data_IF_218781447259
#
_entry.id   IF_218781447259
#
_cell.length_a   1.000
_cell.length_b   1.000
_cell.length_c   1.000
_cell.angle_alpha   90.00
_cell.angle_beta   90.00
_cell.angle_gamma   90.00
#
_symmetry.space_group_name_H-M   'P 1'
#
loop_
_entity.id
_entity.type
_entity.pdbx_description
1 polymer ?
#
# COMPACT_ATOMS: atom_id res chain seq x y z
N UNK A 1 2.61 -17.74 -43.11
CA UNK A 1 2.51 -18.95 -42.03
C UNK A 1 3.55 -18.50 -40.50
N UNK A 2 4.76 -19.37 -40.67
CA UNK A 2 5.77 -18.97 -39.73
C UNK A 2 6.57 -18.01 -39.58
N UNK A 3 6.64 -17.30 -40.58
CA UNK A 3 7.18 -15.90 -40.23
C UNK A 3 6.64 -14.85 -39.79
N UNK A 4 4.99 -14.89 -40.49
CA UNK A 4 4.03 -14.25 -39.78
C UNK A 4 3.82 -14.70 -38.18
N UNK A 5 3.90 -15.99 -37.41
CA UNK A 5 3.74 -16.33 -36.70
C UNK A 5 4.84 -15.12 -35.39
N UNK A 6 6.40 -15.28 -36.01
CA UNK A 6 7.60 -15.05 -35.25
C UNK A 6 7.30 -13.24 -35.30
N UNK A 7 6.72 -12.58 -36.42
CA UNK A 7 6.92 -11.31 -36.08
C UNK A 7 5.94 -10.85 -35.11
N UNK A 8 4.44 -11.32 -35.22
CA UNK A 8 3.61 -11.36 -33.91
C UNK A 8 4.13 -11.80 -32.35
N UNK A 9 5.44 -12.56 -32.53
CA UNK A 9 5.68 -13.31 -31.60
C UNK A 9 6.67 -11.88 -31.06
N UNK A 10 7.42 -11.38 -31.92
CA UNK A 10 8.29 -10.34 -31.42
C UNK A 10 7.17 -9.17 -31.09
N UNK A 11 6.42 -8.57 -31.53
CA UNK A 11 5.78 -7.11 -32.09
C UNK A 11 5.03 -7.45 -30.06
N UNK A 12 4.69 -8.29 -29.93
CA UNK A 12 3.63 -8.81 -28.58
C UNK A 12 4.55 -8.65 -27.70
N UNK A 13 6.53 -9.17 -27.67
CA UNK A 13 7.28 -8.74 -26.56
C UNK A 13 8.27 -7.63 -26.48
N UNK A 14 8.33 -6.84 -27.58
CA UNK A 14 8.87 -5.66 -27.61
C UNK A 14 7.37 -5.07 -26.71
N UNK A 15 6.11 -4.87 -27.00
CA UNK A 15 5.22 -4.21 -26.68
C UNK A 15 4.92 -4.46 -24.95
N UNK A 16 5.02 -5.75 -24.53
CA UNK A 16 5.48 -6.17 -22.82
C UNK A 16 6.40 -5.60 -22.40
N UNK A 17 7.50 -5.77 -23.15
CA UNK A 17 8.87 -5.01 -22.69
C UNK A 17 8.91 -3.48 -22.19
N UNK A 18 8.03 -3.17 -23.28
CA UNK A 18 7.69 -1.39 -22.69
C UNK A 18 6.84 -0.90 -21.93
N UNK A 19 5.99 -1.66 -21.97
CA UNK A 19 5.26 -1.85 -20.38
C UNK A 19 5.60 -2.18 -19.11
N UNK A 20 6.19 -3.10 -19.32
CA UNK A 20 7.17 -3.27 -18.21
C UNK A 20 8.17 -2.16 -17.49
N UNK A 21 9.04 -1.64 -18.57
CA UNK A 21 9.68 -0.32 -18.30
C UNK A 21 9.28 0.86 -17.73
N UNK A 22 8.06 0.81 -18.33
CA UNK A 22 7.19 2.16 -17.71
C UNK A 22 6.56 2.11 -16.63
N UNK A 23 6.27 0.42 -16.19
CA UNK A 23 5.46 0.27 -14.97
C UNK A 23 6.57 0.41 -13.84
N UNK A 24 7.71 0.08 -14.21
CA UNK A 24 8.83 -0.22 -13.22
C UNK A 24 9.58 1.65 -13.27
N UNK A 25 9.26 2.43 -14.21
CA UNK A 25 9.94 3.92 -14.23
C UNK A 25 9.19 4.36 -13.37
N UNK A 26 7.24 4.07 -13.21
CA UNK A 26 6.12 4.67 -12.19
C UNK A 26 6.58 3.98 -10.80
N UNK A 27 6.98 3.14 -11.06
CA UNK A 27 7.41 2.49 -9.49
C UNK A 27 8.25 3.21 -8.76
N UNK A 28 9.42 3.79 -8.90
CA UNK A 28 10.49 4.79 -8.84
C UNK A 28 9.93 5.82 -8.46
N UNK A 29 8.74 6.80 -9.21
CA UNK A 29 8.47 7.60 -9.13
C UNK A 29 7.44 7.63 -7.49
N UNK A 30 6.50 6.70 -7.28
CA UNK A 30 5.68 6.21 -6.46
C UNK A 30 6.64 5.88 -5.05
N UNK A 31 7.64 5.34 -5.48
CA UNK A 31 8.42 4.70 -4.05
C UNK A 31 8.75 6.37 -3.62
N UNK A 32 9.20 7.34 -4.56
CA UNK A 32 9.69 8.53 -4.06
C UNK A 32 8.94 9.71 -3.44
N UNK A 33 8.40 9.21 -3.65
CA UNK A 33 6.45 9.81 -3.14
C UNK A 33 6.39 9.63 -1.87
N UNK A 34 6.41 7.85 -1.92
CA UNK A 34 6.10 7.18 -0.49
C UNK A 34 7.00 7.60 0.66
N UNK A 35 8.25 7.70 0.46
CA UNK A 35 9.49 8.11 0.96
C UNK A 35 9.56 9.66 1.23
N UNK A 36 9.29 10.66 0.74
CA UNK A 36 8.90 11.97 1.35
C UNK A 36 7.67 12.19 1.83
N UNK A 37 6.74 11.26 1.26
CA UNK A 37 5.48 11.37 2.46
C UNK A 37 5.85 11.00 3.94
N UNK A 38 6.87 10.26 4.33
CA UNK A 38 7.27 9.61 5.35
C UNK A 38 8.28 10.45 6.17
N UNK A 39 9.02 11.33 5.46
CA UNK A 39 9.89 12.49 6.29
C UNK A 39 9.63 13.26 7.61
N UNK A 40 8.67 13.64 7.51
CA UNK A 40 7.88 14.16 8.99
C UNK A 40 7.24 12.92 9.72
N UNK A 41 7.71 11.79 9.76
CA UNK A 41 7.38 10.52 10.83
C UNK A 41 8.63 9.27 11.16
N UNK A 42 9.90 9.91 10.40
CA UNK A 42 10.64 8.77 10.04
C UNK A 42 11.69 8.81 11.36
N UNK A 43 11.53 9.55 12.31
CA UNK A 43 12.39 9.31 13.82
C UNK A 43 11.08 8.40 14.21
N UNK A 44 9.84 8.43 14.35
CA UNK A 44 8.99 7.73 14.90
C UNK A 44 8.61 6.35 14.58
N UNK A 45 8.78 6.17 13.33
CA UNK A 45 7.57 4.96 12.74
C UNK A 45 9.17 4.57 11.09
N UNK A 46 9.17 3.31 10.92
CA UNK A 46 9.53 2.81 9.52
C UNK A 46 8.50 2.48 9.00
N UNK A 47 9.13 2.49 7.53
CA UNK A 47 8.20 1.99 6.68
C UNK A 47 7.33 0.66 6.61
N UNK A 48 7.71 -0.26 7.21
CA UNK A 48 7.33 -1.66 7.73
C UNK A 48 6.12 -1.25 8.85
N UNK A 49 6.60 -0.70 9.98
CA UNK A 49 5.55 -0.10 11.05
C UNK A 49 4.42 0.65 10.63
N UNK A 50 4.99 1.96 9.56
CA UNK A 50 3.93 2.37 9.15
C UNK A 50 3.11 1.68 8.13
N UNK A 51 3.14 0.65 7.53
CA UNK A 51 2.40 -0.29 6.53
C UNK A 51 1.58 -1.12 7.58
N UNK A 52 2.01 -1.19 8.71
CA UNK A 52 0.88 -2.30 10.08
C UNK A 52 0.22 -0.96 10.68
N UNK A 53 0.52 -0.31 10.47
CA UNK A 53 -0.31 1.33 10.89
C UNK A 53 -1.86 1.40 9.79
N UNK A 54 -1.32 1.41 8.43
CA UNK A 54 -2.35 1.79 7.35
C UNK A 54 -2.96 0.50 7.23
N UNK A 55 -2.70 -0.99 7.75
CA UNK A 55 -3.74 -2.20 7.64
C UNK A 55 -4.33 -1.98 8.73
N UNK A 56 -4.27 -1.37 10.02
CA UNK A 56 -5.10 -1.14 11.48
C UNK A 56 -6.06 0.07 10.86
N UNK A 57 -5.75 0.94 9.75
CA UNK A 57 -6.07 2.01 9.81
C UNK A 57 -7.77 1.34 8.70
N UNK A 58 -7.72 0.59 7.77
CA UNK A 58 -8.03 -0.14 7.08
C UNK A 58 -8.97 -0.93 7.50
N UNK A 59 -8.52 -1.87 8.14
CA UNK A 59 -9.05 -2.86 8.39
C UNK A 59 -9.82 -3.00 9.93
N UNK A 60 -9.95 -1.82 11.03
CA UNK A 60 -9.59 -1.67 12.39
C UNK A 60 -8.98 -2.49 13.17
N UNK A 61 -9.79 -2.91 14.31
CA UNK A 61 -9.29 -4.17 15.11
C UNK A 61 -9.00 -5.55 14.39
N UNK A 62 -7.20 -5.61 14.19
CA UNK A 62 -6.67 -7.02 14.17
C UNK A 62 -5.99 -7.70 14.67
N UNK A 63 -6.01 -9.44 14.80
CA UNK A 63 -5.62 -10.11 15.05
C UNK A 63 -3.82 -10.27 15.12
N UNK A 64 -3.16 -10.29 15.80
CA UNK A 64 -1.37 -10.61 15.57
C UNK A 64 -1.78 -11.48 14.65
N UNK A 65 -2.28 -12.32 13.99
CA UNK A 65 -2.33 -13.45 12.75
C UNK A 65 -2.45 -13.12 11.80
N UNK A 66 -3.58 -12.66 11.62
CA UNK A 66 -4.43 -12.03 10.77
C UNK A 66 -3.52 -10.65 10.11
N UNK A 67 -2.82 -10.17 10.78
CA UNK A 67 -1.58 -9.16 10.87
C UNK A 67 -0.73 -9.41 9.89
N UNK A 68 -0.04 -10.45 10.18
CA UNK A 68 1.32 -11.05 10.21
C UNK A 68 0.75 -11.63 8.26
N UNK A 69 0.02 -12.17 8.20
CA UNK A 69 -0.80 -13.02 6.78
C UNK A 69 -1.14 -11.30 5.92
N UNK A 70 -1.55 -10.59 6.36
CA UNK A 70 -1.48 -9.32 5.75
C UNK A 70 0.01 -8.57 5.42
N UNK A 71 0.86 -8.44 6.47
CA UNK A 71 1.70 -8.15 5.82
C UNK A 71 2.91 -8.47 4.82
N UNK A 72 2.42 -10.32 4.49
CA UNK A 72 3.20 -10.81 4.06
C UNK A 72 4.47 -11.26 4.84
N UNK A 73 4.31 -11.13 6.54
CA UNK A 73 5.85 -11.63 7.34
C UNK A 73 5.33 -12.57 8.16
N UNK A 74 6.58 -12.98 9.01
CA UNK A 74 5.93 -13.97 10.06
C UNK A 74 5.54 -13.77 11.12
N UNK A 75 4.78 -14.35 12.05
CA UNK A 75 4.45 -13.94 13.72
C UNK A 75 5.14 -13.17 14.22
N UNK A 76 6.39 -13.63 14.48
CA UNK A 76 7.28 -12.77 14.91
C UNK A 76 8.01 -11.95 15.15
N UNK A 77 7.93 -11.35 13.34
CA UNK A 77 8.33 -10.35 12.77
C UNK A 77 6.95 -9.61 12.79
N UNK A 78 5.76 -9.51 12.96
CA UNK A 78 4.82 -8.59 13.58
C UNK A 78 4.43 -8.40 14.69
N UNK A 79 4.95 -9.71 15.70
CA UNK A 79 4.70 -9.14 17.25
C UNK A 79 5.81 -8.07 17.31
N UNK A 80 6.98 -8.08 16.95
CA UNK A 80 8.40 -7.01 16.91
C UNK A 80 7.54 -5.84 16.69
N UNK A 81 7.40 -5.57 15.45
CA UNK A 81 6.79 -4.40 14.83
C UNK A 81 5.60 -3.78 15.99
N UNK A 82 4.20 -4.52 16.75
CA UNK A 82 3.56 -4.26 17.01
C UNK A 82 4.15 -3.84 18.52
N UNK A 83 4.75 -4.56 19.17
CA UNK A 83 5.75 -3.90 20.63
C UNK A 83 6.02 -2.76 20.32
N UNK A 84 6.62 -2.46 19.12
CA UNK A 84 7.55 -1.07 19.12
C UNK A 84 6.57 0.01 18.73
N UNK A 85 5.56 0.05 18.21
CA UNK A 85 4.54 0.82 18.23
C UNK A 85 3.49 0.88 19.02
N UNK A 86 3.07 0.31 19.95
CA UNK A 86 2.87 0.13 21.31
C UNK A 86 3.72 0.59 22.55
N UNK A 87 5.01 0.97 22.74
CA UNK A 87 6.09 1.44 22.90
C UNK A 87 5.66 2.95 22.71
N UNK A 88 5.89 3.08 21.73
CA UNK A 88 5.87 4.87 20.73
C UNK A 88 4.28 4.87 21.04
N UNK A 89 3.44 4.39 21.86
CA UNK A 89 2.28 4.91 21.96
C UNK A 89 1.11 4.71 20.98
N UNK A 90 1.40 4.39 19.30
CA UNK A 90 0.96 4.30 18.34
C UNK A 90 -0.05 3.58 18.04
N UNK A 91 -0.28 2.36 18.59
CA UNK A 91 -1.15 1.41 18.50
C UNK A 91 -1.35 0.82 20.26
N UNK A 92 -3.12 0.16 20.10
CA UNK A 92 -2.80 -0.91 21.63
C UNK A 92 -3.42 -2.37 21.59
N UNK A 93 -2.91 -2.97 22.15
CA UNK A 93 -3.45 -4.38 21.95
C UNK A 93 -4.73 -4.63 23.56
N UNK A 94 -5.86 -5.22 23.17
CA UNK A 94 -6.76 -4.90 24.12
C UNK A 94 -7.21 -6.40 24.13
N UNK A 95 -7.85 -6.58 25.33
CA UNK A 95 -8.33 -8.69 25.03
C UNK A 95 -9.82 -8.47 24.25
N UNK A 96 -9.56 -9.42 23.59
CA UNK A 96 -11.05 -9.56 22.73
C UNK A 96 -12.37 -9.96 23.63
N UNK A 97 -13.06 -8.81 23.99
CA UNK A 97 -14.11 -9.13 24.37
C UNK A 97 -14.83 -10.67 24.25
N UNK A 98 -15.19 -10.80 22.70
CA UNK A 98 -15.95 -12.05 22.63
C UNK A 98 -15.05 -13.40 22.95
N UNK A 99 -13.76 -13.02 22.69
CA UNK A 99 -12.42 -14.56 23.20
C UNK A 99 -11.37 -14.14 24.29
N UNK A 100 -11.45 -13.95 25.46
CA UNK A 100 -10.60 -14.02 26.08
C UNK A 100 -9.20 -14.54 25.85
N UNK A 101 -9.29 -15.39 25.04
CA UNK A 101 -7.86 -16.17 24.58
C UNK A 101 -7.37 -15.04 23.74
N UNK A 102 -8.07 -14.32 22.72
CA UNK A 102 -7.04 -13.80 21.64
C UNK A 102 -6.83 -12.11 22.27
N UNK A 103 -5.96 -11.57 21.72
CA UNK A 103 -6.05 -10.30 21.58
C UNK A 103 -6.11 -9.56 20.29
N UNK A 104 -6.85 -8.36 20.13
CA UNK A 104 -7.08 -7.55 19.04
C UNK A 104 -5.62 -6.25 19.12
N UNK A 105 -5.71 -5.98 18.03
CA UNK A 105 -4.65 -4.49 18.15
C UNK A 105 -5.38 -3.63 17.50
N UNK A 106 -5.06 -2.58 17.85
CA UNK A 106 -6.03 -1.15 16.97
C UNK A 106 -4.85 0.25 17.21
N UNK A 107 -5.34 0.94 16.13
CA UNK A 107 -4.22 1.97 16.31
C UNK A 107 -5.30 3.16 17.76
N UNK A 108 -4.11 3.81 18.11
CA UNK A 108 -4.61 5.05 18.71
C UNK A 108 -4.92 6.21 18.19
N UNK A 109 -5.65 7.19 19.39
CA UNK A 109 -6.03 8.47 18.29
C UNK A 109 -4.69 9.02 17.83
N UNK A 110 -3.74 9.14 18.06
CA UNK A 110 -2.41 9.24 17.56
C UNK A 110 -1.48 8.61 16.70
N UNK A 111 -1.57 7.92 16.59
CA UNK A 111 -1.42 6.38 15.54
C UNK A 111 -2.45 6.62 14.06
N UNK A 112 -3.88 6.96 14.35
CA UNK A 112 -4.41 7.61 13.59
C UNK A 112 -4.11 8.88 12.87
N UNK A 113 -3.68 9.79 13.78
CA UNK A 113 -3.00 11.41 13.14
C UNK A 113 -2.29 11.29 12.46
N UNK A 114 -0.90 10.12 12.66
CA UNK A 114 -0.19 10.11 11.84
C UNK A 114 -0.61 8.82 10.65
N UNK A 115 -0.59 8.11 10.41
CA UNK A 115 -1.52 7.73 8.94
C UNK A 115 -2.20 8.65 8.34
N UNK A 116 -3.14 9.47 8.73
CA UNK A 116 -3.98 10.54 7.98
C UNK A 116 -3.27 11.60 7.25
N UNK A 117 -2.03 12.21 8.41
CA UNK A 117 -0.83 13.11 8.07
C UNK A 117 0.14 12.83 7.04
N UNK A 118 0.84 11.31 6.74
CA UNK A 118 1.49 10.93 5.55
C UNK A 118 0.66 10.51 4.62
N UNK A 119 -0.83 10.08 4.76
CA UNK A 119 -1.51 9.98 3.51
C UNK A 119 -1.98 10.93 2.98
N UNK A 120 -1.93 12.00 3.85
CA UNK A 120 -2.89 13.78 2.84
C UNK A 120 -1.30 13.75 2.36
N UNK A 121 -0.55 13.86 2.90
CA UNK A 121 0.51 14.58 1.93
C UNK A 121 1.27 13.67 0.44
N UNK A 122 1.20 12.48 0.54
CA UNK A 122 0.92 11.84 -0.58
C UNK A 122 0.16 11.86 -1.60
N UNK A 123 -1.43 11.95 -1.05
CA UNK A 123 -2.07 12.59 -1.89
C UNK A 123 -1.85 14.14 -2.77
N UNK A 124 -1.62 14.94 -1.82
CA UNK A 124 -1.03 16.08 -2.35
C UNK A 124 0.07 16.14 -3.60
N UNK A 125 1.17 15.50 -3.28
CA UNK A 125 1.92 14.96 -3.74
C UNK A 125 1.67 14.41 -5.13
N UNK A 126 0.73 13.19 -5.04
CA UNK A 126 0.05 12.77 -6.60
C UNK A 126 -0.75 13.62 -7.12
N UNK A 127 -1.50 14.72 -6.41
CA UNK A 127 -2.59 15.45 -6.95
C UNK A 127 -1.80 16.29 -7.54
N UNK A 128 -0.58 16.87 -7.30
CA UNK A 128 0.74 17.56 -7.37
C UNK A 128 0.74 17.20 -9.15
N UNK A 129 1.23 16.25 -9.36
CA UNK A 129 1.62 15.31 -10.29
C UNK A 129 0.74 15.31 -11.45
N UNK A 130 -0.25 14.53 -11.06
CA UNK A 130 -1.69 14.26 -11.95
C UNK A 130 -2.60 15.81 -12.68
N UNK A 131 -2.15 16.83 -11.62
CA UNK A 131 -2.60 18.26 -12.09
C UNK A 131 -2.05 18.61 -13.43
N UNK A 132 -0.68 18.09 -13.86
CA UNK A 132 0.05 18.34 -14.85
C UNK A 132 -0.30 17.60 -16.04
N UNK A 133 -1.28 16.84 -16.24
CA UNK A 133 -1.62 15.68 -17.09
C UNK A 133 -3.09 16.23 -18.00
N UNK A 134 -2.58 16.23 -19.16
CA UNK A 134 -4.07 16.29 -19.87
C UNK A 134 -5.20 15.85 -18.99
N UNK A 135 -6.21 16.37 -19.02
CA UNK A 135 -8.03 15.55 -19.18
C UNK A 135 -7.60 14.22 -19.71
N UNK A 136 -7.25 13.48 -21.03
CA UNK A 136 -7.15 12.51 -21.17
C UNK A 136 -6.29 11.78 -21.42
N UNK A 137 -4.58 12.07 -20.69
CA UNK A 137 -3.78 11.76 -20.20
C UNK A 137 -4.51 11.05 -18.66
N UNK A 138 -5.35 11.81 -17.86
CA UNK A 138 -5.74 11.05 -16.60
C UNK A 138 -6.69 9.71 -16.85
N UNK A 139 -7.75 10.11 -17.54
CA UNK A 139 -8.36 9.19 -18.02
C UNK A 139 -7.95 7.92 -18.47
N UNK A 140 -6.97 8.02 -19.36
CA UNK A 140 -6.08 6.64 -19.77
C UNK A 140 -5.41 6.20 -18.38
N UNK A 141 -4.70 6.77 -17.38
CA UNK A 141 -3.92 6.62 -16.41
C UNK A 141 -4.87 5.74 -15.64
N UNK A 142 -6.45 6.23 -15.25
CA UNK A 142 -7.22 5.49 -14.59
C UNK A 142 -7.54 4.33 -15.00
N UNK A 143 -7.73 3.95 -16.22
CA UNK A 143 -8.11 2.75 -16.87
C UNK A 143 -6.97 2.02 -16.61
N UNK A 144 -5.78 2.80 -16.94
CA UNK A 144 -4.28 1.36 -16.82
C UNK A 144 -4.23 0.84 -15.49
N UNK A 145 -4.20 1.76 -14.73
CA UNK A 145 -4.03 1.49 -13.51
C UNK A 145 -5.10 0.76 -13.06
N UNK A 146 -6.39 0.62 -12.99
CA UNK A 146 -7.57 -0.22 -12.69
C UNK A 146 -7.08 -1.45 -13.09
N UNK A 147 -6.97 -1.59 -14.32
CA UNK A 147 -6.35 -2.32 -15.07
C UNK A 147 -5.18 -3.43 -14.21
N UNK A 148 -4.33 -2.64 -14.18
CA UNK A 148 -3.09 -3.16 -13.68
C UNK A 148 -3.13 -4.07 -11.96
N UNK A 149 -4.07 -3.03 -11.04
CA UNK A 149 -4.76 -3.45 -9.88
C UNK A 149 -5.58 -4.48 -9.95
N UNK A 150 -6.13 -4.68 -10.78
CA UNK A 150 -6.96 -5.88 -10.93
C UNK A 150 -5.86 -6.95 -11.17
N UNK A 151 -5.71 -7.02 -12.54
CA UNK A 151 -4.04 -8.23 -12.83
C UNK A 151 -3.80 -8.75 -11.73
N UNK A 152 -3.24 -7.14 -10.75
CA UNK A 152 -2.25 -7.74 -9.84
C UNK A 152 -2.69 -8.40 -8.32
N UNK A 153 -4.34 -8.86 -8.24
CA UNK A 153 -5.05 -8.97 -7.60
C UNK A 153 -5.01 -8.05 -5.87
N UNK A 154 -5.17 -6.72 -6.51
CA UNK A 154 -5.18 -5.36 -5.29
C UNK A 154 -6.68 -5.31 -5.75
N UNK A 155 -7.89 -5.24 -4.26
CA UNK A 155 -8.71 -4.79 -4.66
C UNK A 155 -9.21 -3.52 -4.51
N UNK A 156 -10.60 -3.07 -5.37
CA UNK A 156 -10.64 -1.60 -6.21
C UNK A 156 -10.37 -0.65 -5.15
N UNK A 157 -9.96 0.57 -5.29
CA UNK A 157 -9.90 1.09 -4.11
C UNK A 157 -11.04 2.07 -3.53
N UNK A 158 -12.00 2.02 -4.23
CA UNK A 158 -13.62 2.23 -3.50
C UNK A 158 -13.85 1.06 -2.28
N UNK A 159 -12.89 0.47 -2.06
CA UNK A 159 -13.43 -0.90 -1.04
C UNK A 159 -12.97 0.16 0.44
N UNK A 160 -12.22 0.84 0.14
CA UNK A 160 -11.42 0.93 1.67
C UNK A 160 -11.29 2.23 1.66
N UNK A 161 -11.44 2.85 3.14
CA UNK A 161 -11.17 3.74 3.00
C UNK A 161 -9.83 4.64 3.33
N UNK A 162 -8.99 4.10 3.04
CA UNK A 162 -7.47 4.71 2.66
C UNK A 162 -6.66 3.44 1.75
N UNK A 163 -6.88 4.03 0.34
CA UNK A 163 -6.49 3.10 -0.82
C UNK A 163 -5.18 2.83 -1.22
N UNK A 164 -4.58 2.62 -0.14
CA UNK A 164 -3.18 2.26 0.19
C UNK A 164 -2.75 0.81 1.02
N UNK A 165 -4.28 0.09 0.82
CA UNK A 165 -4.14 -0.80 1.74
C UNK A 165 -3.01 -2.02 0.95
N UNK A 166 -1.96 -2.38 1.17
CA UNK A 166 -1.08 -3.52 0.94
C UNK A 166 -1.63 -4.54 0.52
N UNK A 167 -1.43 -5.28 -0.79
CA UNK A 167 -2.55 -6.30 -1.37
C UNK A 167 -1.40 -6.98 -0.35
N UNK A 168 -2.28 -8.12 0.29
CA UNK A 168 -1.37 -9.83 0.81
C UNK A 168 -0.75 -10.51 -0.11
N UNK A 169 0.42 -10.78 0.46
CA UNK A 169 1.37 -11.19 -0.21
C UNK A 169 0.73 -12.77 -1.09
#
# INVERSE_FOLDING_TARGET
VAMEEDDERRVHGEDLSAVVSAVLTGSRLLVSVAARSMSAVEDRVTLPQFRMMVVLATHGETKLVTMADLLGVNSSTAMRMADRLMAAGLIVREVNPRNRRESLMRLTEEGRLIVDQVMAHRRREIGSIVARMSPEQRRELVAAMNAFTEAGGEPAADSTPYPLGWPPV
#
